data_IF_647326655475
#
_entry.id   IF_647326655475
#
_cell.length_a   1.000
_cell.length_b   1.000
_cell.length_c   1.000
_cell.angle_alpha   90.00
_cell.angle_beta   90.00
_cell.angle_gamma   90.00
#
_symmetry.space_group_name_H-M   'P 1'
#
loop_
_entity.id
_entity.type
_entity.pdbx_description
1 polymer ?
#
# COMPACT_ATOMS: atom_id res chain seq x y z
N UNK A 1 -32.04 54.26 -97.52
CA UNK A 1 -32.78 53.10 -97.04
C UNK A 1 -32.59 51.93 -96.37
N UNK A 2 -33.26 52.12 -95.15
CA UNK A 2 -33.56 51.20 -94.18
C UNK A 2 -32.39 49.99 -93.42
N UNK A 3 -31.73 50.70 -92.36
CA UNK A 3 -30.65 49.51 -91.88
C UNK A 3 -31.54 48.96 -90.73
N UNK A 4 -31.38 48.25 -89.88
CA UNK A 4 -31.83 47.33 -88.89
C UNK A 4 -30.74 46.63 -87.91
N UNK A 5 -30.65 47.50 -87.09
CA UNK A 5 -29.47 47.70 -85.53
C UNK A 5 -30.20 45.87 -85.08
N UNK A 6 -29.22 44.95 -84.97
CA UNK A 6 -28.86 43.41 -84.21
C UNK A 6 -28.58 43.99 -82.67
N UNK A 7 -29.32 43.86 -81.70
CA UNK A 7 -28.20 43.99 -80.38
C UNK A 7 -28.11 42.37 -79.97
N UNK A 8 -26.78 42.37 -79.76
CA UNK A 8 -26.40 41.47 -79.51
C UNK A 8 -26.25 41.31 -77.91
N UNK A 9 -27.03 40.36 -76.78
CA UNK A 9 -27.23 40.09 -75.56
C UNK A 9 -25.72 38.72 -75.08
N UNK A 10 -25.30 40.04 -74.43
CA UNK A 10 -24.12 38.81 -73.94
C UNK A 10 -24.87 38.13 -72.53
N UNK A 11 -24.92 37.01 -72.61
CA UNK A 11 -25.34 36.40 -71.37
C UNK A 11 -23.58 35.80 -70.34
N UNK A 12 -23.55 36.39 -69.69
CA UNK A 12 -22.27 36.13 -68.55
C UNK A 12 -22.92 35.04 -67.70
N UNK A 13 -22.36 34.06 -67.85
CA UNK A 13 -22.25 32.96 -66.56
C UNK A 13 -21.25 33.62 -65.84
N UNK A 14 -21.74 33.45 -64.63
CA UNK A 14 -21.26 33.34 -63.19
C UNK A 14 -20.81 31.99 -62.59
N UNK A 15 -19.83 31.40 -62.95
CA UNK A 15 -19.48 30.14 -62.53
C UNK A 15 -18.98 30.23 -60.92
N UNK A 16 -20.33 30.26 -59.88
CA UNK A 16 -19.91 30.33 -58.41
C UNK A 16 -18.91 28.73 -58.38
N UNK A 17 -17.62 28.94 -57.76
CA UNK A 17 -16.94 27.47 -56.91
C UNK A 17 -17.29 27.81 -55.64
N UNK A 18 -17.87 26.81 -55.47
CA UNK A 18 -18.85 26.13 -54.36
C UNK A 18 -17.39 25.68 -53.50
N UNK A 19 -16.42 26.21 -52.95
CA UNK A 19 -15.48 25.54 -52.10
C UNK A 19 -16.29 24.59 -51.29
N UNK A 20 -15.81 23.06 -51.48
CA UNK A 20 -16.53 22.47 -50.43
C UNK A 20 -14.88 22.18 -49.45
N UNK A 21 -15.30 22.29 -48.14
CA UNK A 21 -13.60 22.83 -47.79
C UNK A 21 -14.12 21.23 -46.58
N UNK A 22 -13.45 20.06 -47.63
CA UNK A 22 -13.20 19.06 -46.34
C UNK A 22 -12.80 18.97 -45.40
N UNK A 23 -13.53 18.85 -44.00
CA UNK A 23 -12.86 18.65 -42.71
C UNK A 23 -12.26 17.46 -42.80
N UNK A 24 -11.44 17.01 -43.12
CA UNK A 24 -10.58 15.82 -42.56
C UNK A 24 -10.93 15.94 -41.24
N UNK A 25 -11.30 14.88 -40.49
CA UNK A 25 -11.02 14.52 -39.07
C UNK A 25 -9.22 14.27 -38.87
N UNK A 26 -8.84 14.92 -38.30
CA UNK A 26 -7.25 14.90 -37.90
C UNK A 26 -8.09 13.33 -37.11
N UNK A 27 -6.94 12.46 -37.56
CA UNK A 27 -6.85 11.08 -36.57
C UNK A 27 -5.83 11.00 -35.49
N UNK A 28 -6.76 12.35 -34.27
CA UNK A 28 -5.58 12.16 -33.21
C UNK A 28 -4.66 11.10 -33.14
N UNK A 29 -3.74 10.51 -33.53
CA UNK A 29 -2.71 9.77 -33.15
C UNK A 29 -3.08 9.48 -31.34
N UNK A 30 -3.73 8.83 -30.83
CA UNK A 30 -3.72 8.34 -30.02
C UNK A 30 -2.77 8.45 -29.02
N UNK A 31 -2.49 9.19 -27.86
CA UNK A 31 -0.88 9.60 -27.18
C UNK A 31 -0.95 7.73 -26.75
N UNK A 32 0.82 7.36 -26.90
CA UNK A 32 0.64 6.60 -25.59
C UNK A 32 0.67 5.95 -24.56
N UNK A 33 0.37 5.23 -24.10
CA UNK A 33 -0.23 5.14 -22.65
C UNK A 33 1.21 5.30 -21.95
N UNK A 34 0.40 6.42 -20.53
CA UNK A 34 1.65 5.65 -19.45
C UNK A 34 1.65 4.61 -19.05
N UNK A 35 2.86 4.07 -19.01
CA UNK A 35 3.24 2.83 -18.71
C UNK A 35 3.87 2.63 -17.37
N UNK A 36 2.87 1.95 -16.04
CA UNK A 36 3.94 1.55 -14.77
C UNK A 36 3.29 0.57 -14.42
N UNK A 37 4.59 -0.20 -13.49
CA UNK A 37 4.61 -1.60 -13.34
C UNK A 37 3.99 -1.91 -11.96
N UNK A 38 3.02 -3.29 -11.74
CA UNK A 38 3.06 -3.63 -10.72
C UNK A 38 3.48 -5.20 -10.21
N UNK A 39 3.83 -5.49 -9.17
CA UNK A 39 4.65 -6.90 -8.82
C UNK A 39 3.83 -7.17 -7.32
N UNK A 40 2.62 -7.67 -7.12
CA UNK A 40 1.94 -8.22 -6.24
C UNK A 40 2.00 -9.86 -5.93
N UNK A 41 2.01 -9.87 -4.42
CA UNK A 41 1.83 -11.28 -3.81
C UNK A 41 0.55 -12.23 -4.38
N UNK A 42 -0.22 -11.93 -5.73
CA UNK A 42 -1.64 -12.01 -5.85
C UNK A 42 -1.93 -13.70 -5.27
N UNK A 43 -0.99 -14.97 -5.47
CA UNK A 43 -0.90 -15.95 -4.72
C UNK A 43 0.04 -16.14 -4.06
N UNK A 44 -0.01 -17.61 -3.10
CA UNK A 44 0.91 -18.07 -2.28
C UNK A 44 0.51 -17.46 -0.74
N UNK A 45 1.55 -17.76 -0.28
CA UNK A 45 1.21 -16.99 1.39
C UNK A 45 0.55 -15.69 1.68
N UNK A 46 1.07 -14.54 0.35
CA UNK A 46 0.94 -13.20 0.19
C UNK A 46 -0.53 -12.87 -0.01
N UNK A 47 -1.41 -14.02 -0.58
CA UNK A 47 -2.79 -13.69 -1.53
C UNK A 47 -3.76 -12.51 -0.78
N UNK A 48 -3.86 -12.90 0.58
CA UNK A 48 -4.78 -11.63 1.38
C UNK A 48 -4.19 -10.67 1.17
N UNK A 49 -2.80 -10.03 0.78
CA UNK A 49 -2.40 -8.82 0.49
C UNK A 49 -2.02 -8.71 -0.99
N UNK A 50 -1.63 -9.25 -1.70
CA UNK A 50 -2.32 -8.81 -3.58
C UNK A 50 -2.86 -8.34 -3.78
N UNK A 51 -4.07 -9.86 -3.84
CA UNK A 51 -5.38 -9.98 -4.27
C UNK A 51 -5.87 -8.47 -4.15
N UNK A 52 -6.23 -7.66 -2.85
CA UNK A 52 -6.56 -6.72 -3.13
C UNK A 52 -5.54 -5.32 -3.37
N UNK A 53 -4.29 -5.25 -3.29
CA UNK A 53 -3.50 -4.71 -4.17
C UNK A 53 -3.80 -4.69 -5.94
N UNK A 54 -4.06 -5.76 -6.34
CA UNK A 54 -4.19 -5.85 -7.29
C UNK A 54 -5.59 -5.27 -8.16
N UNK A 55 -6.43 -6.05 -7.64
CA UNK A 55 -7.91 -5.25 -7.63
C UNK A 55 -8.37 -3.64 -7.71
N UNK A 56 -7.55 -3.41 -6.71
CA UNK A 56 -7.65 -2.29 -6.49
C UNK A 56 -6.87 -1.26 -7.35
N UNK A 57 -5.64 -1.41 -7.73
CA UNK A 57 -4.96 -1.17 -9.06
C UNK A 57 -5.61 -0.67 -10.19
N UNK A 58 -6.51 -2.12 -10.74
CA UNK A 58 -7.36 -2.31 -11.71
C UNK A 58 -8.40 -1.30 -11.72
N UNK A 59 -9.04 -1.34 -10.55
CA UNK A 59 -10.15 -0.24 -10.54
C UNK A 59 -9.52 1.22 -10.45
N UNK A 60 -8.66 1.43 -10.03
CA UNK A 60 -8.28 2.90 -10.35
C UNK A 60 -8.13 3.15 -11.58
N UNK A 61 -6.93 2.34 -12.17
CA UNK A 61 -6.51 2.64 -13.31
C UNK A 61 -8.01 2.49 -14.61
N UNK A 62 -8.99 1.88 -14.29
CA UNK A 62 -10.41 2.25 -15.03
C UNK A 62 -10.82 3.63 -14.45
N UNK A 63 -10.90 4.06 -13.82
CA UNK A 63 -11.19 5.05 -13.25
C UNK A 63 -10.64 6.43 -13.71
N UNK A 64 -9.41 6.20 -13.54
CA UNK A 64 -8.32 7.32 -13.73
C UNK A 64 -8.77 7.70 -15.64
N UNK A 65 -8.49 6.49 -16.46
CA UNK A 65 -8.65 6.67 -17.63
C UNK A 65 -10.38 7.03 -17.83
N UNK A 66 -11.41 6.17 -17.17
CA UNK A 66 -12.40 6.68 -17.94
C UNK A 66 -13.35 8.37 -17.80
N UNK A 67 -11.84 9.19 -17.21
CA UNK A 67 -11.94 10.46 -16.69
C UNK A 67 -10.78 11.47 -17.09
N UNK A 68 -10.21 10.92 -18.29
CA UNK A 68 -9.56 11.27 -19.23
C UNK A 68 -8.39 11.10 -19.40
N UNK A 69 -7.45 10.23 -18.43
CA UNK A 69 -6.31 9.60 -18.23
C UNK A 69 -5.51 10.36 -17.31
N UNK A 70 -4.54 11.12 -17.53
CA UNK A 70 -3.25 11.67 -17.31
C UNK A 70 -2.68 13.05 -17.46
N UNK A 71 -3.53 14.31 -17.41
CA UNK A 71 -3.03 14.98 -18.80
C UNK A 71 -3.19 15.02 -20.29
N UNK A 72 -4.54 13.83 -20.18
CA UNK A 72 -5.31 13.72 -21.60
C UNK A 72 -4.26 12.45 -21.93
N UNK A 73 -3.16 12.06 -21.14
CA UNK A 73 -2.97 10.25 -21.85
C UNK A 73 -3.70 9.35 -21.29
N UNK A 74 -3.60 8.22 -21.80
CA UNK A 74 -4.15 6.87 -21.58
C UNK A 74 -3.21 5.95 -19.95
N UNK A 75 -3.27 5.81 -18.76
CA UNK A 75 -2.71 5.06 -17.91
C UNK A 75 -2.84 3.58 -18.59
N UNK A 76 -1.73 2.74 -18.49
CA UNK A 76 -1.66 1.48 -18.30
C UNK A 76 -0.79 1.09 -17.20
N UNK A 77 -1.34 0.28 -16.71
CA UNK A 77 -0.42 -0.62 -15.63
C UNK A 77 -0.62 -2.57 -15.90
N UNK A 78 0.75 -2.68 -15.78
CA UNK A 78 1.38 -4.30 -15.94
C UNK A 78 1.07 -4.82 -14.67
N UNK A 79 0.51 -5.70 -14.06
CA UNK A 79 0.74 -6.47 -13.61
C UNK A 79 1.39 -7.75 -13.13
N UNK A 80 2.09 -8.41 -12.30
CA UNK A 80 2.75 -9.14 -12.35
C UNK A 80 2.63 -9.91 -11.09
N UNK A 81 2.38 -11.37 -10.63
CA UNK A 81 2.13 -12.00 -9.90
C UNK A 81 3.35 -12.98 -9.14
N UNK A 82 3.90 -12.09 -8.18
CA UNK A 82 4.81 -13.04 -7.77
C UNK A 82 5.07 -14.19 -7.16
N UNK A 83 4.04 -14.73 -7.15
CA UNK A 83 3.45 -16.08 -6.37
C UNK A 83 4.14 -16.34 -4.92
N UNK A 84 4.46 -15.54 -4.06
CA UNK A 84 4.98 -14.97 -3.03
C UNK A 84 6.41 -15.47 -2.60
N UNK A 85 7.05 -15.42 -3.43
CA UNK A 85 8.20 -16.02 -4.04
C UNK A 85 9.58 -14.89 -4.41
N UNK A 86 10.81 -14.80 -4.12
CA UNK A 86 11.33 -13.65 -4.03
C UNK A 86 12.05 -14.11 -5.47
N UNK A 87 12.61 -14.92 -6.16
CA UNK A 87 13.16 -15.41 -7.04
C UNK A 87 11.85 -14.72 -8.38
N UNK A 88 10.60 -15.22 -8.36
CA UNK A 88 9.84 -14.70 -8.92
C UNK A 88 9.45 -13.31 -8.79
N UNK A 89 9.62 -12.51 -7.87
CA UNK A 89 9.11 -11.06 -7.40
C UNK A 89 10.36 -10.61 -8.36
N UNK A 90 11.84 -10.76 -8.16
CA UNK A 90 12.90 -10.44 -9.37
C UNK A 90 12.93 -10.02 -10.41
N UNK A 91 12.64 -11.52 -10.55
CA UNK A 91 12.23 -11.80 -12.06
C UNK A 91 11.21 -10.55 -12.82
N UNK A 92 10.02 -10.86 -12.34
CA UNK A 92 8.69 -9.74 -12.56
C UNK A 92 9.75 -8.18 -12.54
N UNK A 93 10.26 -8.18 -11.67
CA UNK A 93 10.70 -6.42 -11.13
C UNK A 93 11.28 -6.60 -12.53
N UNK A 94 12.58 -7.03 -12.80
CA UNK A 94 13.48 -7.10 -13.61
C UNK A 94 12.70 -6.95 -15.38
N UNK A 95 11.28 -8.26 -15.47
CA UNK A 95 10.91 -8.08 -16.83
C UNK A 95 10.37 -6.21 -16.86
N UNK A 96 9.48 -5.62 -16.13
CA UNK A 96 8.64 -4.70 -16.16
C UNK A 96 9.57 -3.37 -16.52
N UNK A 97 11.12 -3.39 -15.57
CA UNK A 97 12.12 -2.42 -16.52
C UNK A 97 12.86 -2.97 -17.44
N UNK A 98 13.28 -3.69 -17.73
CA UNK A 98 14.17 -3.68 -19.14
C UNK A 98 13.14 -3.96 -20.21
N UNK A 99 12.54 -4.99 -20.24
CA UNK A 99 11.38 -5.47 -21.38
C UNK A 99 10.14 -4.78 -21.64
N UNK A 100 8.87 -4.42 -20.32
CA UNK A 100 8.05 -3.73 -20.27
C UNK A 100 8.17 -1.99 -20.36
N UNK A 101 9.58 -2.11 -20.15
CA UNK A 101 10.13 -0.22 -19.84
C UNK A 101 9.09 0.72 -18.75
N UNK A 102 8.68 0.17 -17.91
CA UNK A 102 7.49 1.22 -17.40
C UNK A 102 8.12 2.46 -16.35
N UNK A 103 7.74 2.96 -16.11
CA UNK A 103 8.16 4.42 -15.80
C UNK A 103 8.00 3.96 -14.40
N UNK A 104 7.79 3.68 -13.43
CA UNK A 104 8.03 3.12 -12.08
C UNK A 104 6.82 2.00 -11.87
N UNK A 105 7.44 1.71 -10.82
CA UNK A 105 7.23 -0.41 -10.12
C UNK A 105 6.53 -0.05 -8.86
N UNK A 106 5.36 -0.17 -8.19
CA UNK A 106 4.68 -0.14 -7.30
C UNK A 106 4.06 -2.10 -6.57
N UNK A 107 4.38 -1.66 -5.60
CA UNK A 107 4.86 -3.15 -4.64
C UNK A 107 6.21 -3.30 -4.94
N UNK A 108 6.68 -4.84 -3.93
CA UNK A 108 6.09 -5.58 -4.02
C UNK A 108 5.08 -5.77 -2.61
N UNK A 109 4.37 -6.16 -2.11
CA UNK A 109 3.54 -6.23 -1.43
C UNK A 109 3.73 -6.97 -0.22
N UNK A 110 4.81 -7.43 0.20
CA UNK A 110 5.81 -8.56 0.95
C UNK A 110 7.29 -7.86 1.50
N UNK A 111 7.73 -7.64 2.90
CA UNK A 111 8.43 -6.78 3.18
C UNK A 111 9.81 -8.11 2.59
N UNK A 112 9.91 -9.18 3.11
CA UNK A 112 10.97 -9.83 2.01
C UNK A 112 10.99 -10.04 0.88
N UNK A 113 10.09 -9.94 0.30
CA UNK A 113 10.75 -9.48 -1.73
C UNK A 113 10.88 -8.35 -1.88
N UNK A 114 9.82 -7.13 -0.98
CA UNK A 114 10.44 -5.51 -1.14
C UNK A 114 11.84 -5.33 -0.91
N UNK A 115 12.15 -6.11 0.42
CA UNK A 115 13.94 -6.25 0.23
C UNK A 115 14.64 -7.10 -0.47
N UNK A 116 14.05 -8.01 -1.55
CA UNK A 116 15.35 -8.56 -2.48
C UNK A 116 15.19 -7.43 -3.70
N UNK A 117 14.45 -7.05 -4.24
CA UNK A 117 14.56 -5.95 -5.18
C UNK A 117 14.59 -4.44 -5.21
N UNK A 118 15.32 -4.09 -4.04
CA UNK A 118 15.82 -2.84 -3.78
C UNK A 118 17.07 -2.87 -4.31
N UNK A 119 18.31 -4.00 -4.83
CA UNK A 119 19.24 -3.25 -5.60
C UNK A 119 18.88 -3.21 -6.72
N UNK A 120 17.67 -3.86 -7.16
CA UNK A 120 17.14 -4.05 -8.23
C UNK A 120 17.12 -2.53 -9.17
N UNK A 121 15.64 -1.94 -7.95
CA UNK A 121 15.52 -0.54 -8.36
C UNK A 121 16.80 0.65 -8.42
N UNK A 122 17.39 0.42 -7.34
CA UNK A 122 18.77 1.39 -7.42
C UNK A 122 19.18 1.36 -8.55
N UNK A 123 20.03 -0.08 -8.87
CA UNK A 123 21.08 -0.23 -10.36
C UNK A 123 20.58 0.30 -11.41
N UNK A 124 18.77 0.02 -11.68
CA UNK A 124 18.61 0.55 -12.50
C UNK A 124 17.62 1.88 -12.71
N UNK A 125 17.56 2.66 -12.31
CA UNK A 125 17.82 4.10 -11.33
C UNK A 125 15.78 4.53 -11.88
N UNK A 126 14.85 3.28 -11.06
CA UNK A 126 13.48 3.40 -11.42
C UNK A 126 13.17 3.42 -9.87
N UNK A 127 11.66 4.34 -9.75
CA UNK A 127 11.55 4.62 -8.80
C UNK A 127 10.18 2.90 -8.60
N UNK A 128 10.65 2.54 -7.17
CA UNK A 128 10.12 1.35 -6.56
C UNK A 128 9.00 1.98 -5.57
N UNK A 129 7.92 1.77 -5.53
CA UNK A 129 6.49 2.33 -4.37
C UNK A 129 6.34 1.08 -3.89
N UNK A 130 7.32 0.86 -2.52
CA UNK A 130 6.72 -0.79 -2.10
C UNK A 130 5.48 -0.31 -1.21
N UNK A 131 4.58 -1.74 -1.11
CA UNK A 131 3.04 -1.82 -0.65
C UNK A 131 3.72 -2.24 0.93
N UNK A 132 4.87 -2.68 1.38
CA UNK A 132 5.44 -3.43 2.51
C UNK A 132 5.83 -2.54 3.27
N UNK A 133 5.68 -3.32 4.60
CA UNK A 133 5.65 -2.11 6.17
C UNK A 133 7.20 -1.87 6.12
N UNK A 134 8.49 -3.08 6.30
CA UNK A 134 9.64 -3.00 6.77
C UNK A 134 10.22 -1.57 6.74
N UNK A 135 10.84 -0.80 7.83
CA UNK A 135 11.52 0.52 7.66
C UNK A 135 13.00 0.33 6.62
N UNK A 136 13.19 -0.79 6.71
CA UNK A 136 14.77 -0.97 6.09
C UNK A 136 14.52 -1.26 4.22
N UNK A 137 13.38 -0.84 4.14
CA UNK A 137 12.90 -0.91 2.71
C UNK A 137 13.23 0.57 1.99
N UNK A 138 13.19 1.57 3.02
CA UNK A 138 13.48 2.77 2.17
C UNK A 138 14.67 3.27 2.91
N UNK A 139 15.54 2.68 3.67
CA UNK A 139 16.56 2.92 4.61
C UNK A 139 17.98 1.83 4.65
N UNK A 140 18.75 1.94 3.97
CA UNK A 140 20.38 1.41 3.71
C UNK A 140 21.08 1.71 5.38
N UNK A 141 20.87 0.37 6.03
CA UNK A 141 21.20 0.16 7.14
C UNK A 141 22.74 0.38 7.52
N UNK A 142 23.58 0.07 6.52
CA UNK A 142 24.90 0.03 6.52
C UNK A 142 25.01 1.66 6.28
N UNK A 143 24.49 2.57 5.58
CA UNK A 143 24.82 4.09 5.64
C UNK A 143 23.77 4.99 6.15
N UNK A 144 22.73 4.77 6.94
CA UNK A 144 21.75 5.44 7.65
C UNK A 144 21.04 6.20 6.16
N UNK A 145 21.13 6.06 5.71
CA UNK A 145 20.35 7.34 4.50
C UNK A 145 19.49 6.65 3.33
N UNK A 146 18.48 7.54 3.18
CA UNK A 146 17.38 6.67 2.47
C UNK A 146 17.99 6.07 0.89
N UNK A 147 17.28 4.89 0.48
CA UNK A 147 17.61 4.60 -0.79
C UNK A 147 16.91 5.34 -1.96
N UNK A 148 17.94 6.12 -2.70
CA UNK A 148 17.60 6.53 -3.85
C UNK A 148 16.59 6.86 -4.75
N UNK A 149 16.13 5.62 -5.35
CA UNK A 149 14.71 5.40 -5.81
C UNK A 149 13.67 4.23 -5.42
N UNK A 150 13.80 4.28 -3.97
CA UNK A 150 12.90 3.48 -3.34
C UNK A 150 12.00 4.34 -1.97
N UNK A 151 10.78 4.44 -2.28
CA UNK A 151 9.64 4.68 -1.57
C UNK A 151 8.79 3.52 -1.03
N UNK A 152 7.59 3.71 -0.08
CA UNK A 152 6.67 3.05 0.59
C UNK A 152 5.40 3.62 0.96
N UNK A 153 4.56 2.88 1.01
CA UNK A 153 2.73 3.56 1.29
C UNK A 153 2.67 3.08 2.48
N UNK A 154 2.98 1.60 2.94
CA UNK A 154 2.59 1.17 4.46
C UNK A 154 3.25 2.13 5.62
N UNK A 155 2.78 2.19 6.52
CA UNK A 155 3.49 3.13 7.55
C UNK A 155 4.10 1.93 8.13
N UNK A 156 5.20 2.14 8.96
CA UNK A 156 6.75 1.60 8.88
C UNK A 156 6.51 0.84 10.49
N UNK A 157 6.85 -0.23 10.70
CA UNK A 157 7.21 -1.00 11.90
C UNK A 157 7.70 -0.26 13.22
N UNK A 158 8.45 0.80 13.07
CA UNK A 158 8.93 1.55 14.45
C UNK A 158 7.72 2.59 14.65
N UNK A 159 6.66 2.78 13.48
CA UNK A 159 5.31 3.99 14.28
C UNK A 159 4.68 2.83 14.52
N UNK A 160 4.53 1.37 14.32
CA UNK A 160 3.65 0.72 15.18
C UNK A 160 4.07 0.37 16.46
N UNK A 161 5.27 0.12 16.19
CA UNK A 161 5.94 -0.29 18.10
C UNK A 161 5.54 0.86 18.78
N UNK A 162 5.48 1.79 18.28
CA UNK A 162 5.52 3.44 19.23
C UNK A 162 4.03 3.81 19.51
N UNK A 163 3.39 2.89 18.66
CA UNK A 163 1.57 2.97 18.94
C UNK A 163 1.11 2.28 20.11
N UNK A 164 1.91 1.00 19.60
CA UNK A 164 1.35 -0.14 21.15
C UNK A 164 2.12 0.10 22.13
N UNK A 165 3.12 0.90 22.17
CA UNK A 165 4.47 0.81 23.51
C UNK A 165 3.21 2.72 24.12
N UNK A 166 3.14 3.17 23.38
CA UNK A 166 2.46 4.50 23.85
C UNK A 166 1.10 3.85 24.44
N UNK A 167 0.16 2.84 24.08
CA UNK A 167 -0.80 1.94 24.86
C UNK A 167 -0.67 1.71 25.73
N UNK A 168 0.51 0.52 25.81
CA UNK A 168 0.83 0.28 26.86
C UNK A 168 1.05 1.02 27.77
N UNK A 169 2.12 2.51 27.84
CA UNK A 169 2.18 2.83 28.88
C UNK A 169 1.02 3.60 29.26
N UNK A 170 0.34 3.89 29.04
CA UNK A 170 -1.58 4.26 29.70
C UNK A 170 -1.77 3.58 30.15
N UNK A 171 -1.88 2.13 29.97
CA UNK A 171 -2.12 0.81 30.90
C UNK A 171 -1.57 0.07 31.82
N UNK A 172 -0.37 1.10 32.09
CA UNK A 172 0.74 0.74 32.89
C UNK A 172 1.65 -0.56 33.32
N UNK A 173 1.49 -0.84 31.53
CA UNK A 173 2.36 -2.69 30.82
C UNK A 173 3.66 -2.30 30.57
N UNK A 174 4.73 -3.12 31.22
CA UNK A 174 6.02 -2.95 31.26
C UNK A 174 6.77 -4.06 31.28
N UNK A 175 6.20 -5.34 31.64
CA UNK A 175 6.32 -6.83 30.86
C UNK A 175 6.09 -7.20 30.16
N UNK A 176 6.84 -7.65 29.00
CA UNK A 176 5.92 -7.71 28.03
C UNK A 176 6.86 -9.45 27.42
N UNK A 177 5.88 -9.80 26.36
CA UNK A 177 6.48 -11.24 26.06
C UNK A 177 6.13 -11.00 24.64
N UNK A 178 7.53 -11.22 23.05
CA UNK A 178 7.15 -10.91 21.86
C UNK A 178 7.35 -12.19 21.46
N UNK A 179 6.73 -12.64 20.22
CA UNK A 179 6.29 -13.85 19.49
C UNK A 179 6.36 -13.68 17.89
N UNK A 180 7.25 -13.73 17.53
CA UNK A 180 7.35 -13.15 15.85
C UNK A 180 8.05 -14.10 15.08
N UNK A 181 7.27 -13.90 13.34
CA UNK A 181 7.63 -14.43 12.65
C UNK A 181 8.90 -14.33 12.05
N UNK A 182 9.91 -15.83 11.17
CA UNK A 182 10.71 -15.44 10.74
C UNK A 182 11.04 -14.83 9.14
N UNK A 183 9.96 -14.65 8.91
CA UNK A 183 9.90 -14.07 7.68
C UNK A 183 10.66 -12.34 7.77
N UNK A 184 10.57 -11.83 6.54
CA UNK A 184 10.78 -10.37 6.58
C UNK A 184 10.32 -9.42 7.41
N UNK A 185 9.16 -9.46 7.43
CA UNK A 185 8.48 -8.62 8.45
C UNK A 185 8.32 -8.65 9.72
N UNK A 186 8.28 -10.38 9.91
CA UNK A 186 8.28 -10.42 11.30
C UNK A 186 9.90 -10.28 12.01
N UNK A 187 11.12 -10.21 11.42
CA UNK A 187 12.54 -9.59 11.65
C UNK A 187 12.44 -8.66 11.73
N UNK A 188 11.68 -8.20 10.90
CA UNK A 188 11.83 -6.18 10.81
C UNK A 188 11.13 -6.00 12.03
N UNK A 189 9.91 -6.58 12.22
CA UNK A 189 9.08 -5.75 13.39
C UNK A 189 9.36 -6.03 14.68
N UNK A 190 10.56 -7.41 15.08
CA UNK A 190 10.95 -8.06 16.28
C UNK A 190 12.62 -7.09 16.36
N UNK A 191 12.95 -6.72 15.49
CA UNK A 191 13.75 -5.21 15.33
C UNK A 191 13.54 -4.18 16.03
N UNK A 192 12.51 -3.77 15.72
CA UNK A 192 11.55 -2.35 16.24
C UNK A 192 11.70 -2.70 17.55
N UNK A 193 10.43 -3.68 17.72
CA UNK A 193 10.43 -4.17 19.34
C UNK A 193 11.77 -3.89 20.25
N UNK A 194 12.42 -5.02 19.78
CA UNK A 194 13.29 -4.81 21.12
C UNK A 194 14.73 -3.57 20.87
N UNK A 195 14.66 -2.67 19.47
CA UNK A 195 15.48 -1.31 19.49
C UNK A 195 14.60 -0.47 20.17
N UNK A 196 12.72 -0.47 20.23
CA UNK A 196 12.57 1.04 21.11
C UNK A 196 12.30 0.10 22.47
N UNK A 197 12.36 -0.71 23.12
CA UNK A 197 12.63 -1.52 24.47
C UNK A 197 13.57 -1.43 24.79
N UNK A 198 14.70 -0.98 23.86
CA UNK A 198 15.87 -0.80 24.96
C UNK A 198 16.35 0.66 25.13
N UNK A 199 15.42 1.26 24.21
CA UNK A 199 15.48 2.85 24.43
C UNK A 199 15.50 3.18 25.96
N UNK A 200 16.15 4.09 26.98
CA UNK A 200 15.86 4.92 28.14
C UNK A 200 14.99 4.42 28.79
N UNK A 201 14.03 5.78 27.68
CA UNK A 201 12.44 6.32 28.55
C UNK A 201 11.31 4.77 28.10
N UNK A 202 11.96 4.32 27.40
CA UNK A 202 10.73 3.01 27.36
C UNK A 202 9.84 2.83 27.59
N UNK A 203 10.46 2.29 29.10
CA UNK A 203 9.85 1.50 30.40
C UNK A 203 9.30 0.31 30.07
N UNK A 204 9.76 -0.58 29.01
CA UNK A 204 9.33 -1.86 28.58
C UNK A 204 10.35 -2.76 28.73
N UNK A 205 9.96 -3.94 29.64
CA UNK A 205 10.65 -5.00 29.40
C UNK A 205 10.43 -6.59 28.76
N UNK A 206 11.10 -7.05 27.50
CA UNK A 206 11.13 -7.97 27.03
C UNK A 206 11.01 -9.39 27.96
N UNK A 207 9.99 -9.94 28.76
CA UNK A 207 10.64 -10.99 29.02
C UNK A 207 10.54 -12.42 28.60
N UNK A 208 10.25 -12.55 27.55
CA UNK A 208 10.21 -13.41 26.32
C UNK A 208 10.32 -13.25 25.00
N UNK A 209 10.85 -13.69 24.13
CA UNK A 209 11.30 -13.59 22.53
C UNK A 209 11.40 -15.02 21.65
N UNK A 210 10.47 -15.51 21.08
CA UNK A 210 10.09 -16.50 20.99
C UNK A 210 9.85 -16.47 19.35
N UNK A 211 10.17 -17.03 18.45
CA UNK A 211 10.14 -17.47 17.19
C UNK A 211 9.30 -18.36 16.63
N UNK A 212 8.85 -18.16 15.38
CA UNK A 212 8.19 -19.30 14.54
C UNK A 212 8.22 -18.74 13.09
N UNK A 213 8.05 -19.85 12.19
CA UNK A 213 7.97 -19.88 10.74
C UNK A 213 6.72 -19.43 10.28
N UNK A 214 6.62 -18.97 9.04
CA UNK A 214 5.35 -18.10 8.71
C UNK A 214 4.22 -19.27 7.98
N UNK A 215 4.30 -20.82 8.01
CA UNK A 215 3.78 -21.28 7.53
C UNK A 215 3.51 -22.35 8.72
N UNK A 216 4.11 -21.86 9.70
CA UNK A 216 3.24 -23.16 11.52
C UNK A 216 1.89 -22.74 11.53
N UNK A 217 1.91 -24.50 11.34
CA UNK A 217 0.19 -24.61 12.10
C UNK A 217 -0.07 -24.70 13.84
N UNK A 218 0.82 -24.94 14.71
CA UNK A 218 1.11 -25.34 15.79
C UNK A 218 1.67 -24.20 16.66
N UNK A 219 1.61 -23.42 17.54
CA UNK A 219 2.52 -22.44 18.50
C UNK A 219 2.34 -22.88 20.06
N UNK A 220 2.06 -23.75 20.26
CA UNK A 220 1.58 -23.90 21.73
C UNK A 220 2.82 -24.26 22.58
N UNK A 221 4.00 -24.51 22.12
CA UNK A 221 5.22 -24.68 22.41
C UNK A 221 5.64 -23.44 22.40
N UNK A 222 5.77 -22.14 22.28
CA UNK A 222 6.08 -21.22 22.53
C UNK A 222 5.47 -20.35 23.08
N UNK A 223 3.75 -20.55 22.95
CA UNK A 223 2.50 -19.62 23.80
C UNK A 223 3.21 -20.61 25.68
N UNK A 224 2.91 -22.13 25.51
CA UNK A 224 3.09 -22.49 27.02
C UNK A 224 4.62 -21.77 27.61
N UNK A 225 5.27 -21.98 26.97
CA UNK A 225 6.88 -20.92 27.58
C UNK A 225 6.52 -19.85 28.10
N UNK A 226 5.73 -18.66 27.14
CA UNK A 226 5.23 -17.64 27.68
C UNK A 226 4.48 -17.44 28.55
N UNK A 227 3.43 -18.34 28.74
CA UNK A 227 2.25 -18.47 30.00
C UNK A 227 3.07 -18.73 30.87
N UNK A 228 4.16 -19.98 31.08
CA UNK A 228 5.18 -19.66 32.31
C UNK A 228 5.65 -18.59 32.75
N UNK A 229 6.24 -17.68 32.20
CA UNK A 229 6.38 -16.06 32.46
C UNK A 229 5.68 -15.56 33.01
N UNK A 230 4.79 -15.35 32.85
CA UNK A 230 3.41 -14.15 33.59
C UNK A 230 3.78 -13.01 32.97
N UNK A 231 3.80 -13.11 31.28
CA UNK A 231 3.52 -11.16 31.22
C UNK A 231 2.81 -10.42 31.55
N UNK A 232 2.64 -9.11 31.18
CA UNK A 232 1.65 -8.11 31.56
C UNK A 232 0.63 -8.40 30.17
N UNK A 233 1.63 -8.48 28.83
CA UNK A 233 1.16 -8.20 27.66
C UNK A 233 1.79 -9.47 26.73
N UNK A 234 1.29 -9.54 25.65
CA UNK A 234 2.16 -10.41 24.37
C UNK A 234 1.54 -9.59 23.18
N UNK A 235 2.86 -9.21 22.49
CA UNK A 235 2.83 -8.82 21.10
C UNK A 235 3.24 -9.68 20.07
N UNK A 236 2.26 -10.32 19.18
CA UNK A 236 2.35 -11.38 18.11
C UNK A 236 2.72 -10.28 16.72
N UNK A 237 4.20 -10.45 16.02
CA UNK A 237 4.52 -9.66 14.88
C UNK A 237 4.58 -10.95 13.56
N UNK A 238 3.48 -10.84 13.07
CA UNK A 238 3.84 -11.39 11.69
C UNK A 238 2.73 -11.29 10.89
N UNK A 239 2.57 -11.93 9.78
CA UNK A 239 1.55 -11.64 8.58
C UNK A 239 1.05 -13.03 8.18
N UNK A 240 -0.26 -12.88 7.48
CA UNK A 240 -0.66 -13.99 6.86
C UNK A 240 -1.85 -15.27 7.78
N UNK A 241 -1.98 -16.13 7.18
CA UNK A 241 -2.51 -17.07 8.34
C UNK A 241 -1.96 -17.54 9.87
N UNK A 242 -1.19 -17.70 9.97
CA UNK A 242 -0.05 -17.99 11.46
C UNK A 242 -0.65 -16.69 12.15
N UNK A 243 -1.07 -15.98 12.21
CA UNK A 243 -1.56 -14.59 13.23
C UNK A 243 -2.77 -15.40 13.61
N UNK A 244 -3.49 -15.94 13.01
CA UNK A 244 -4.78 -16.57 13.74
C UNK A 244 -4.71 -17.98 14.30
N UNK A 245 -3.47 -18.66 13.53
CA UNK A 245 -2.90 -19.93 14.29
C UNK A 245 -2.32 -19.39 16.12
N UNK A 246 -1.56 -18.26 16.20
CA UNK A 246 -1.43 -17.42 17.58
C UNK A 246 -2.79 -17.21 18.30
N UNK A 247 -3.31 -16.87 17.61
CA UNK A 247 -4.92 -16.61 19.24
C UNK A 247 -5.40 -17.66 18.93
N UNK A 248 -6.13 -18.52 18.29
CA UNK A 248 -6.59 -19.94 18.44
C UNK A 248 -5.37 -20.81 19.21
N UNK A 249 -4.48 -20.59 19.42
CA UNK A 249 -3.27 -21.53 20.37
C UNK A 249 -3.56 -21.16 22.06
N UNK A 250 -3.58 -19.59 21.66
CA UNK A 250 -3.35 -18.81 22.87
C UNK A 250 -4.88 -18.55 23.92
N UNK A 251 -6.01 -18.86 22.94
CA UNK A 251 -7.46 -19.23 23.36
C UNK A 251 -7.45 -21.00 23.83
N UNK A 252 -7.16 -21.73 23.65
CA UNK A 252 -7.00 -23.01 24.01
C UNK A 252 -6.34 -23.51 24.76
N UNK A 253 -5.02 -22.75 24.68
CA UNK A 253 -4.47 -22.70 26.51
C UNK A 253 -4.41 -22.00 27.50
N UNK A 254 -5.55 -21.26 27.44
CA UNK A 254 -6.48 -20.42 28.30
C UNK A 254 -5.92 -19.47 28.98
N UNK A 255 -4.88 -18.58 27.52
CA UNK A 255 -4.14 -17.70 28.20
C UNK A 255 -5.21 -16.04 28.23
N UNK A 256 -5.15 -15.72 29.28
CA UNK A 256 -5.80 -14.56 29.80
C UNK A 256 -5.47 -13.21 29.64
N UNK A 257 -3.59 -13.21 29.18
CA UNK A 257 -2.75 -12.00 28.82
C UNK A 257 -3.60 -11.04 28.00
N UNK A 258 -3.30 -9.67 28.24
CA UNK A 258 -3.80 -8.95 26.76
C UNK A 258 -3.11 -9.35 25.66
N UNK A 259 -3.66 -9.44 24.69
CA UNK A 259 -2.82 -9.87 23.15
C UNK A 259 -2.76 -8.47 22.13
N UNK A 260 -1.56 -8.30 21.71
CA UNK A 260 -1.32 -7.34 21.05
C UNK A 260 -1.07 -7.73 19.49
N UNK A 261 -1.85 -7.30 18.27
CA UNK A 261 -1.41 -7.79 17.26
C UNK A 261 -0.11 -6.82 16.06
N UNK A 262 0.53 -7.09 15.53
CA UNK A 262 0.89 -6.07 14.23
C UNK A 262 0.02 -5.58 13.66
N UNK A 263 0.09 -4.62 12.83
CA UNK A 263 -0.39 -3.70 12.05
C UNK A 263 -0.89 -5.06 10.78
N UNK A 264 -0.27 -5.57 10.66
CA UNK A 264 -0.36 -7.02 9.86
C UNK A 264 -1.33 -7.79 9.83
N UNK A 265 -2.54 -7.69 10.84
CA UNK A 265 -3.55 -8.23 11.61
C UNK A 265 -4.56 -7.56 10.64
N UNK A 266 -4.49 -6.12 10.36
CA UNK A 266 -5.60 -5.26 9.61
C UNK A 266 -6.36 -5.81 8.65
N UNK A 267 -6.76 -6.76 8.95
CA UNK A 267 -7.92 -7.54 7.81
C UNK A 267 -9.28 -8.36 8.49
N UNK A 268 -10.32 -8.12 8.55
CA UNK A 268 -11.93 -8.43 8.63
C UNK A 268 -11.66 -10.16 8.95
N UNK A 269 -11.45 -10.61 7.47
CA UNK A 269 -11.27 -12.03 7.70
C UNK A 269 -10.32 -12.63 8.41
N UNK A 270 -9.55 -12.37 9.00
CA UNK A 270 -8.68 -12.56 9.99
C UNK A 270 -9.33 -13.02 11.65
N UNK A 271 -10.43 -11.96 11.51
CA UNK A 271 -11.30 -11.89 12.83
C UNK A 271 -11.91 -12.99 12.74
N UNK A 272 -12.71 -13.15 11.84
CA UNK A 272 -13.56 -13.97 11.69
C UNK A 272 -12.98 -15.24 11.60
N UNK A 273 -12.04 -15.74 10.60
CA UNK A 273 -11.21 -16.98 10.85
C UNK A 273 -10.42 -17.26 12.21
N UNK A 274 -10.23 -15.93 12.92
CA UNK A 274 -10.05 -17.19 14.43
C UNK A 274 -11.20 -16.62 15.58
N UNK A 275 -12.96 -16.67 14.93
CA UNK A 275 -13.36 -17.87 15.37
C UNK A 275 -13.98 -17.53 16.91
N UNK A 276 -13.58 -16.17 17.41
CA UNK A 276 -13.79 -15.44 18.50
C UNK A 276 -12.46 -15.89 19.15
N UNK A 277 -11.40 -16.37 19.06
CA UNK A 277 -10.59 -16.14 19.32
C UNK A 277 -9.34 -14.69 19.25
N UNK A 278 -10.09 -13.84 18.68
CA UNK A 278 -9.62 -12.20 18.38
C UNK A 278 -10.52 -11.31 19.45
N UNK A 279 -10.85 -11.69 20.06
CA UNK A 279 -11.75 -10.70 20.89
C UNK A 279 -11.20 -10.40 22.13
N UNK A 280 -10.98 -9.11 22.24
CA UNK A 280 -10.11 -8.63 22.89
C UNK A 280 -8.51 -8.29 22.71
N UNK A 281 -8.62 -8.24 21.29
CA UNK A 281 -7.04 -8.05 20.92
C UNK A 281 -7.04 -6.76 20.20
N UNK A 282 -5.57 -6.44 20.51
CA UNK A 282 -5.47 -4.80 20.49
C UNK A 282 -4.60 -4.88 19.22
N UNK A 283 -4.76 -3.80 18.43
CA UNK A 283 -4.41 -3.87 16.86
C UNK A 283 -3.93 -2.69 16.45
N UNK A 284 -2.79 -1.58 16.34
CA UNK A 284 -2.60 -0.50 15.40
C UNK A 284 -3.05 -0.38 13.96
N UNK A 285 -3.97 -0.09 13.95
CA UNK A 285 -4.57 0.47 12.47
C UNK A 285 -4.93 1.78 12.03
N UNK A 286 -4.70 1.58 10.85
CA UNK A 286 -4.27 3.20 9.68
C UNK A 286 -6.12 3.38 9.47
N UNK A 287 -6.51 4.52 9.45
CA UNK A 287 -7.67 4.75 8.52
C UNK A 287 -8.27 4.38 7.78
N UNK A 288 -7.58 3.38 6.41
CA UNK A 288 -8.34 2.74 6.02
C UNK A 288 -9.16 1.50 6.53
N UNK A 289 -8.58 1.35 7.50
CA UNK A 289 -9.04 -0.38 8.27
C UNK A 289 -10.80 -0.25 8.82
N UNK A 290 -10.59 1.16 9.46
CA UNK A 290 -11.34 1.99 10.25
C UNK A 290 -12.48 3.26 9.82
N UNK A 291 -12.66 2.84 8.95
CA UNK A 291 -13.22 4.41 7.88
C UNK A 291 -14.83 4.81 8.09
N UNK A 292 -15.45 3.42 8.58
CA UNK A 292 -16.80 3.64 9.47
C UNK A 292 -16.70 4.41 10.46
N UNK A 293 -15.87 3.73 11.59
CA UNK A 293 -15.57 5.03 13.08
C UNK A 293 -14.93 5.84 13.05
N UNK A 294 -14.52 6.21 12.20
CA UNK A 294 -13.53 7.56 11.93
C UNK A 294 -14.36 8.87 11.95
N UNK A 295 -13.53 10.00 13.35
CA UNK A 295 -14.79 11.50 12.82
C UNK A 295 -14.88 11.79 11.84
N UNK A 296 -15.82 12.66 11.36
CA UNK A 296 -16.40 13.28 10.51
C UNK A 296 -15.43 14.11 10.04
N UNK A 297 -14.76 14.74 10.68
CA UNK A 297 -13.21 15.57 10.60
C UNK A 297 -12.18 15.14 10.27
N UNK A 298 -12.15 13.95 10.12
CA UNK A 298 -10.69 13.09 10.33
C UNK A 298 -10.37 13.66 8.94
N UNK A 299 -8.96 13.70 8.41
CA UNK A 299 -8.44 14.54 7.14
C UNK A 299 -8.87 12.92 6.21
N UNK A 300 -9.07 12.06 6.39
CA UNK A 300 -8.86 10.67 5.44
C UNK A 300 -10.29 10.01 5.04
N UNK A 301 -11.42 11.21 6.22
CA UNK A 301 -12.63 10.22 6.23
C UNK A 301 -13.69 10.51 4.96
N UNK A 302 -12.92 11.55 3.75
CA UNK A 302 -14.02 11.72 2.43
C UNK A 302 -12.90 10.25 1.70
N UNK A 303 -11.57 9.94 1.54
CA UNK A 303 -10.52 9.61 0.68
C UNK A 303 -11.19 7.94 0.72
N UNK A 304 -11.04 7.68 1.98
CA UNK A 304 -11.19 6.19 2.77
C UNK A 304 -12.40 5.87 2.57
N UNK A 305 -13.86 6.27 2.53
CA UNK A 305 -15.20 6.37 2.32
C UNK A 305 -15.46 6.42 0.67
N UNK A 306 -14.87 6.75 0.27
CA UNK A 306 -14.85 7.05 -1.48
C UNK A 306 -14.47 5.29 -1.88
N UNK A 307 -13.10 5.29 -1.53
CA UNK A 307 -12.56 3.67 -1.72
C UNK A 307 -13.54 2.41 -1.28
N UNK A 308 -13.99 2.58 -0.18
CA UNK A 308 -14.65 1.36 0.51
C UNK A 308 -15.98 1.74 -0.11
N UNK A 309 -16.65 2.48 -1.01
CA UNK A 309 -17.65 2.89 -1.22
C UNK A 309 -17.76 1.88 -2.63
N UNK A 310 -16.61 2.02 -3.65
CA UNK A 310 -16.32 1.70 -4.78
C UNK A 310 -15.49 0.49 -4.72
N UNK A 311 -15.01 -0.02 -3.90
CA UNK A 311 -14.52 -1.57 -3.69
C UNK A 311 -15.36 -2.21 -3.41
N UNK A 312 -16.52 -1.93 -2.75
CA UNK A 312 -17.61 -3.02 -2.21
C UNK A 312 -18.58 -2.80 -3.78
N UNK A 313 -18.66 -1.70 -4.14
CA UNK A 313 -19.61 -1.75 -5.18
C UNK A 313 -19.43 -2.65 -6.96
N UNK A 314 -17.67 -2.86 -6.90
CA UNK A 314 -17.32 -3.72 -8.07
C UNK A 314 -16.84 -4.97 -7.58
N UNK A 315 -16.92 -5.37 -6.29
CA UNK A 315 -16.37 -6.67 -6.27
C UNK A 315 -17.11 -7.49 -5.32
N UNK A 316 -18.40 -6.56 -4.38
CA UNK A 316 -19.04 -7.06 -3.38
C UNK A 316 -18.29 -7.95 -2.46
N UNK A 317 -16.92 -7.29 -1.80
CA UNK A 317 -16.05 -8.08 -0.99
C UNK A 317 -15.66 -6.80 -0.17
N UNK A 318 -15.86 -7.71 1.62
CA UNK A 318 -15.26 -6.67 2.49
C UNK A 318 -13.76 -6.00 1.96
N UNK A 319 -13.90 -4.05 2.12
CA UNK A 319 -12.70 -3.64 2.38
C UNK A 319 -11.45 -3.78 2.89
N UNK A 320 -10.25 -4.22 1.87
CA UNK A 320 -8.94 -4.60 2.53
C UNK A 320 -8.20 -3.47 2.90
N UNK A 321 -7.44 -2.95 3.77
CA UNK A 321 -6.41 -1.82 3.99
C UNK A 321 -5.20 -2.34 2.95
N UNK A 322 -4.98 -3.63 2.86
CA UNK A 322 -3.90 -3.74 1.92
C UNK A 322 -3.74 -3.35 0.34
N UNK A 323 -5.07 -3.41 0.15
CA UNK A 323 -5.49 -2.98 -1.42
C UNK A 323 -5.48 -1.24 -1.41
N UNK A 324 -5.64 -0.99 0.04
CA UNK A 324 -5.39 0.29 0.40
C UNK A 324 -4.01 0.93 0.32
N UNK A 325 -2.82 0.30 0.43
CA UNK A 325 -1.51 0.65 -0.26
C UNK A 325 -1.23 0.39 -1.69
N UNK A 326 -1.52 -0.40 -2.14
CA UNK A 326 -1.85 -0.37 -3.55
C UNK A 326 -2.54 0.98 -4.18
N UNK A 327 -3.87 1.22 -3.67
CA UNK A 327 -3.91 2.77 -4.27
C UNK A 327 -3.69 3.77 -3.98
N UNK A 328 -3.15 3.78 -2.72
CA UNK A 328 -1.61 5.22 -2.22
C UNK A 328 -0.33 5.09 -3.06
N UNK A 329 0.56 4.20 -3.45
CA UNK A 329 1.09 3.24 -4.22
C UNK A 329 1.15 4.16 -5.99
N UNK A 330 -0.43 3.73 -6.10
CA UNK A 330 -0.77 3.86 -7.80
C UNK A 330 -1.16 6.07 -7.72
N UNK A 331 -1.60 6.52 -6.72
CA UNK A 331 -2.39 7.85 -6.58
C UNK A 331 -0.51 8.74 -6.40
N UNK A 332 0.35 8.42 -5.20
CA UNK A 332 1.64 8.81 -5.85
C UNK A 332 2.42 8.55 -6.81
N UNK A 333 2.33 8.03 -7.84
CA UNK A 333 2.87 7.28 -9.17
C UNK A 333 2.23 8.45 -10.42
N UNK A 334 0.84 8.37 -10.03
CA UNK A 334 0.21 9.69 -10.72
C UNK A 334 0.50 10.85 -10.47
N UNK A 335 0.07 10.83 -9.11
CA UNK A 335 0.50 12.67 -9.04
C UNK A 335 1.69 12.91 -9.33
N UNK A 336 2.97 12.09 -9.05
CA UNK A 336 4.36 12.35 -10.46
C UNK A 336 4.04 12.35 -11.26
N UNK A 337 3.98 11.98 -12.12
CA UNK A 337 3.75 12.00 -13.16
C UNK A 337 3.10 12.91 -13.97
N UNK A 338 1.76 13.42 -13.51
CA UNK A 338 0.90 14.69 -13.72
C UNK A 338 1.94 15.95 -13.86
N UNK A 339 3.01 16.09 -12.69
CA UNK A 339 3.54 16.80 -12.74
C UNK A 339 5.34 16.94 -13.51
N UNK A 340 5.73 15.53 -13.97
CA UNK A 340 7.05 15.16 -14.38
C UNK A 340 6.86 14.75 -15.57
N UNK A 341 5.77 14.67 -15.90
CA UNK A 341 5.71 13.69 -17.27
C UNK A 341 6.57 12.40 -17.41
N UNK A 342 6.66 11.77 -18.79
CA UNK A 342 7.40 10.18 -18.66
C UNK A 342 8.93 10.64 -18.41
N UNK A 343 9.42 11.00 -17.34
CA UNK A 343 10.61 10.71 -17.23
C UNK A 343 10.83 10.36 -15.25
N UNK A 344 11.80 9.05 -15.62
CA UNK A 344 12.15 8.39 -14.52
C UNK A 344 13.01 9.26 -13.14
N UNK A 345 13.66 9.73 -13.14
CA UNK A 345 14.52 10.66 -13.05
C UNK A 345 13.50 11.96 -12.22
N UNK A 346 12.56 12.62 -12.78
CA UNK A 346 11.56 13.55 -12.43
C UNK A 346 10.44 13.18 -11.57
N UNK A 347 10.33 12.13 -11.80
CA UNK A 347 8.75 10.84 -11.01
C UNK A 347 9.74 11.33 -9.79
N UNK A 348 10.75 10.33 -9.47
CA UNK A 348 11.48 10.35 -8.53
C UNK A 348 11.37 11.62 -7.71
N UNK A 349 11.76 12.68 -8.11
CA UNK A 349 12.27 13.84 -7.61
C UNK A 349 10.62 14.55 -7.32
N UNK A 350 9.62 14.46 -7.90
CA UNK A 350 8.51 14.67 -7.61
C UNK A 350 7.88 13.73 -6.41
N UNK A 351 8.07 12.51 -6.05
CA UNK A 351 7.62 11.30 -5.14
C UNK A 351 8.59 11.96 -3.79
N UNK A 352 9.58 12.66 -3.92
CA UNK A 352 10.40 13.25 -2.87
C UNK A 352 9.69 14.20 -2.43
N UNK A 353 9.23 15.01 -3.16
CA UNK A 353 8.46 15.88 -3.04
C UNK A 353 7.38 16.63 -2.39
N UNK A 354 6.39 15.01 -2.33
CA UNK A 354 5.27 15.03 -2.14
C UNK A 354 4.98 15.25 -0.96
N UNK A 355 3.91 16.23 -0.91
CA UNK A 355 3.39 16.80 0.58
C UNK A 355 1.74 17.22 0.60
N UNK A 356 1.15 17.10 1.91
CA UNK A 356 0.05 17.11 1.89
C UNK A 356 -0.94 15.75 1.23
N UNK A 357 -0.29 14.67 0.44
CA UNK A 357 -0.97 14.06 0.26
C UNK A 357 -2.25 13.07 1.02
N UNK A 358 -2.81 12.94 1.13
CA UNK A 358 -4.20 12.55 1.91
C UNK A 358 -4.83 11.52 1.19
N UNK A 359 -3.31 9.93 1.66
CA UNK A 359 -4.27 8.99 1.21
C UNK A 359 -4.85 7.86 2.15
N UNK A 360 -4.86 6.51 1.85
CA UNK A 360 -5.38 5.48 2.58
C UNK A 360 -5.16 5.10 3.71
N UNK A 361 -3.62 5.08 4.18
CA UNK A 361 -2.86 5.13 5.20
C UNK A 361 -2.47 6.30 6.16
N UNK A 362 -2.45 7.34 5.38
CA UNK A 362 -2.39 8.49 6.37
C UNK A 362 -2.41 10.03 5.38
N UNK A 363 -1.44 11.06 5.87
CA UNK A 363 -0.84 12.32 4.87
C UNK A 363 0.41 11.87 4.79
N UNK A 364 0.35 11.58 3.08
CA UNK A 364 2.14 11.70 3.41
C UNK A 364 2.69 12.78 2.99
N UNK A 365 3.93 13.44 3.62
CA UNK A 365 4.69 14.34 3.46
C UNK A 365 6.79 13.74 3.22
N UNK A 366 6.52 13.22 2.24
CA UNK A 366 8.18 12.78 2.00
C UNK A 366 9.11 14.14 1.69
N UNK A 367 10.20 13.67 1.93
CA UNK A 367 11.68 14.66 1.76
C UNK A 367 12.99 13.39 1.12
N UNK A 368 14.01 14.35 1.09
CA UNK A 368 15.03 13.61 1.04
C UNK A 368 15.49 12.51 1.98
N UNK A 369 15.05 12.88 2.96
CA UNK A 369 15.33 11.78 4.29
C UNK A 369 14.50 10.57 4.92
N UNK A 370 13.47 11.24 4.12
CA UNK A 370 12.16 9.89 4.51
C UNK A 370 11.20 9.96 2.99
N UNK A 371 11.70 8.90 2.66
CA UNK A 371 10.62 8.62 1.38
C UNK A 371 9.57 7.06 1.94
N UNK A 372 9.79 7.50 3.27
CA UNK A 372 7.89 6.71 4.11
C UNK A 372 6.88 8.05 4.17
N UNK A 373 7.39 9.44 4.83
CA UNK A 373 6.96 10.53 4.79
C UNK A 373 5.58 10.47 5.57
N UNK A 374 4.93 9.52 6.66
CA UNK A 374 4.08 9.16 7.43
C UNK A 374 4.13 9.20 8.68
N UNK A 375 3.55 9.77 10.17
CA UNK A 375 4.11 9.97 11.37
C UNK A 375 3.13 9.00 12.04
N UNK A 376 3.19 8.95 13.44
CA UNK A 376 2.52 8.27 14.42
C UNK A 376 1.15 8.14 14.55
N UNK A 377 0.36 9.51 14.00
CA UNK A 377 -0.57 9.89 13.98
C UNK A 377 -1.39 8.98 12.92
N UNK A 378 -0.66 7.99 11.69
CA UNK A 378 -1.74 7.70 10.72
C UNK A 378 -1.64 6.31 11.20
N UNK A 379 -1.50 6.05 12.64
CA UNK A 379 -1.85 4.90 13.34
C UNK A 379 -3.24 5.18 14.24
N UNK A 380 -4.35 4.36 14.50
CA UNK A 380 -5.17 4.54 15.93
C UNK A 380 -5.12 3.10 16.33
N UNK A 381 -4.87 2.82 17.65
CA UNK A 381 -5.32 1.93 18.29
C UNK A 381 -6.59 1.56 18.35
N UNK A 382 -6.64 -0.12 18.35
CA UNK A 382 -8.02 -0.50 18.37
C UNK A 382 -7.87 -1.71 18.79
N UNK A 383 -9.19 -2.25 19.32
CA UNK A 383 -9.75 -3.66 19.86
C UNK A 383 -10.62 -4.20 19.16
N UNK A 384 -10.49 -5.56 18.71
CA UNK A 384 -11.82 -6.46 18.43
C UNK A 384 -12.80 -6.17 19.14
N UNK A 385 -14.15 -6.41 18.96
CA UNK A 385 -15.05 -6.06 19.90
C UNK A 385 -16.48 -6.67 18.98
N UNK A 386 -16.65 -8.09 19.53
CA UNK A 386 -17.92 -8.24 18.95
C UNK A 386 -17.52 -8.68 17.06
N UNK A 387 -16.73 -9.60 16.82
CA UNK A 387 -16.08 -9.35 15.63
C UNK A 387 -15.84 -8.59 14.48
N UNK A 388 -15.55 -7.06 15.03
CA UNK A 388 -15.49 -5.51 14.16
C UNK A 388 -14.15 -4.93 15.45
N UNK A 389 -14.09 -4.15 14.47
CA UNK A 389 -12.95 -3.17 15.29
C UNK A 389 -13.89 -1.66 15.72
N UNK A 390 -13.42 -1.71 17.36
CA UNK A 390 -13.38 -0.55 17.80
C UNK A 390 -12.67 0.12 17.97
N UNK A 391 -12.54 1.77 18.75
CA UNK A 391 -11.44 2.31 19.22
C UNK A 391 -10.99 1.72 20.57
N UNK A 392 -9.53 1.48 20.61
CA UNK A 392 -9.34 1.00 22.24
C UNK A 392 -8.91 2.74 23.26
N UNK A 393 -9.22 2.31 24.12
CA UNK A 393 -9.60 3.59 25.01
C UNK A 393 -7.93 3.56 25.66
#
# INVERSE_FOLDING_TARGET
MTGRTGRRLWLGCVLTFLALSWVLPSLALAAEPYKLGAVFSVTGNGSMLGDPEKKTVEMMVEKINSSGGINGVPLKVIVYDDESDATKCALAVKKLMTEDKVLAVIGPSLSGLSLAVVPLAEANEIPLISCAASYKIVLDEKTGKPYKWVFKTPQSDSLAVEAIFAHMKKKGIKKIAIMTATDGFGQSGRQELVRIAGLKDSGIEIVADEKYGPKDTDLTAQLTKIKGLNPQAIINWSIGPVQVVALRNAKDLGIKTPFYQSHGFGNRNNIQLAAGAAEGVLVPLGACNIDEILPANHPQKAVTGEYAKMYKAKFNEPLSSFGGHGWDGLMLAVNALKTAGPDRSKIRDALEQTKNFVGQHGVFNMSPADHNGLTPESFSMVVVKGNDWAMAD
#
